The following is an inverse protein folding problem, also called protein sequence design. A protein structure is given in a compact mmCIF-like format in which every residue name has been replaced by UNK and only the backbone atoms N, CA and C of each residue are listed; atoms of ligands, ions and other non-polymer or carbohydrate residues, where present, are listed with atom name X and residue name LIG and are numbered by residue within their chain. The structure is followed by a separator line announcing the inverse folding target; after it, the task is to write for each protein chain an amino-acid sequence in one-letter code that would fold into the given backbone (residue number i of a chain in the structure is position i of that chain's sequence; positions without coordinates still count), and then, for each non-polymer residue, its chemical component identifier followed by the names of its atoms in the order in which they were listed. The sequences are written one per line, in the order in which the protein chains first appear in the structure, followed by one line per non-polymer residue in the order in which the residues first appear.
data_IF_299072444640
#
_entry.id   IF_299072444640
#
_cell.length_a   1.000
_cell.length_b   1.000
_cell.length_c   1.000
_cell.angle_alpha   90.00
_cell.angle_beta   90.00
_cell.angle_gamma   90.00
#
_symmetry.space_group_name_H-M   'P 1'
#
loop_
_entity.id
_entity.type
_entity.pdbx_description
1 polymer ?
#
# COMPACT_ATOMS: atom_id res chain seq x y z
N UNK A 1 6.18 16.07 -2.65
CA UNK A 1 5.55 14.71 -2.62
C UNK A 1 4.50 15.90 -3.09
N UNK A 2 4.08 14.70 -4.47
CA UNK A 2 2.79 14.99 -5.04
C UNK A 2 1.20 15.16 -4.27
N UNK A 3 0.47 16.14 -4.59
CA UNK A 3 -0.82 15.23 -4.23
C UNK A 3 -1.29 14.75 -5.06
N UNK A 4 -1.72 13.11 -4.11
CA UNK A 4 -2.94 12.13 -4.82
C UNK A 4 -3.96 13.06 -5.16
N UNK A 5 -4.51 12.68 -6.42
CA UNK A 5 -6.04 13.31 -6.88
C UNK A 5 -6.65 11.78 -6.88
N UNK A 6 -8.08 12.46 -7.17
CA UNK A 6 -8.76 11.21 -7.34
C UNK A 6 -8.69 10.05 -8.19
N UNK A 7 -8.23 11.11 -9.30
CA UNK A 7 -8.23 10.03 -10.68
C UNK A 7 -6.39 9.34 -10.38
N UNK A 8 -5.75 9.93 -9.85
CA UNK A 8 -4.64 8.98 -9.04
C UNK A 8 -5.00 7.51 -8.24
N UNK A 9 -6.16 7.66 -7.42
CA UNK A 9 -6.74 6.69 -6.93
C UNK A 9 -7.35 5.58 -7.16
N UNK A 10 -8.19 6.25 -8.22
CA UNK A 10 -8.87 5.69 -9.18
C UNK A 10 -8.06 5.19 -10.69
N UNK A 11 -6.74 4.89 -10.72
CA UNK A 11 -5.90 5.13 -11.64
C UNK A 11 -5.55 3.15 -11.44
N UNK A 12 -5.64 3.07 -9.90
CA UNK A 12 -5.71 1.33 -9.53
C UNK A 12 -4.06 0.78 -10.15
N UNK A 13 -2.85 2.04 -10.24
CA UNK A 13 -1.81 1.61 -10.42
C UNK A 13 -0.95 0.76 -9.50
N UNK A 14 0.18 -0.35 -10.15
CA UNK A 14 0.77 -0.87 -9.41
C UNK A 14 2.14 0.36 -9.28
N UNK A 15 2.71 0.16 -8.39
CA UNK A 15 4.06 1.28 -8.05
C UNK A 15 5.25 0.27 -7.30
N UNK A 16 6.29 0.11 -7.44
CA UNK A 16 7.24 -0.88 -6.84
C UNK A 16 7.44 -0.24 -5.37
N UNK A 17 6.93 -1.38 -4.41
CA UNK A 17 7.08 -0.64 -2.96
C UNK A 17 8.51 -1.25 -2.60
N UNK A 18 8.80 -3.04 -3.07
CA UNK A 18 10.31 -3.07 -2.63
C UNK A 18 10.84 -4.15 -3.36
N UNK A 19 12.30 -4.59 -3.09
CA UNK A 19 12.96 -5.41 -4.11
C UNK A 19 13.89 -6.51 -3.13
N UNK A 20 13.17 -7.55 -3.70
CA UNK A 20 14.22 -8.97 -3.20
C UNK A 20 15.51 -8.99 -3.41
N UNK A 21 16.30 -9.34 -3.04
CA UNK A 21 17.38 -10.09 -3.53
C UNK A 21 17.40 -11.74 -2.80
N UNK A 22 16.97 -12.15 -4.34
CA UNK A 22 16.78 -14.00 -3.85
C UNK A 22 18.29 -14.36 -3.71
N UNK A 23 18.28 -15.51 -3.35
CA UNK A 23 19.39 -16.47 -3.41
C UNK A 23 18.94 -18.30 -2.85
N UNK A 24 18.59 -18.60 -4.26
CA UNK A 24 17.75 -19.82 -3.84
C UNK A 24 16.20 -20.02 -3.58
N UNK A 25 15.86 -18.97 -3.19
CA UNK A 25 14.39 -18.78 -2.44
C UNK A 25 13.66 -17.58 -3.43
N UNK A 26 12.28 -17.79 -3.84
CA UNK A 26 11.15 -16.69 -5.02
C UNK A 26 10.16 -16.53 -3.69
N UNK A 27 9.93 -15.45 -3.76
CA UNK A 27 8.41 -14.61 -3.57
C UNK A 27 7.36 -14.73 -4.18
N UNK A 28 6.35 -15.84 -3.83
CA UNK A 28 4.98 -15.83 -4.33
C UNK A 28 4.20 -15.36 -3.57
N UNK A 29 3.69 -15.28 -2.79
CA UNK A 29 2.74 -14.06 -2.29
C UNK A 29 3.63 -12.94 -0.91
N UNK A 30 2.81 -11.82 -0.58
CA UNK A 30 2.44 -11.06 0.18
C UNK A 30 1.52 -10.47 1.09
N UNK A 31 1.12 -11.20 1.86
CA UNK A 31 0.33 -10.95 3.12
C UNK A 31 0.85 -9.31 3.58
N UNK A 32 -0.59 -8.07 3.51
CA UNK A 32 -0.31 -7.12 4.07
C UNK A 32 -0.81 -7.70 5.90
N UNK A 33 0.38 -6.64 6.15
CA UNK A 33 -0.21 -6.57 8.01
C UNK A 33 0.23 -5.28 8.42
N UNK A 34 0.45 -5.39 9.93
CA UNK A 34 0.64 -4.03 10.33
C UNK A 34 1.61 -3.09 9.79
N UNK A 35 2.27 -1.86 10.90
CA UNK A 35 3.45 -1.50 10.63
C UNK A 35 2.98 -0.06 9.47
N UNK A 36 2.45 -0.26 8.81
CA UNK A 36 2.03 0.91 7.66
C UNK A 36 1.91 1.92 7.94
N UNK A 37 2.84 3.21 7.03
CA UNK A 37 2.19 4.49 7.89
C UNK A 37 1.84 5.43 6.74
N UNK A 38 0.89 6.04 6.77
CA UNK A 38 -0.38 6.66 5.35
C UNK A 38 -0.30 8.25 5.68
N UNK A 39 0.02 9.03 4.88
CA UNK A 39 0.14 10.20 5.18
C UNK A 39 -1.38 10.93 4.89
N UNK A 40 -1.72 11.74 5.81
CA UNK A 40 -3.28 12.46 5.91
C UNK A 40 -2.80 13.64 5.87
N UNK A 41 -4.40 14.59 5.83
CA UNK A 41 -4.11 15.88 5.36
C UNK A 41 -4.24 16.07 7.10
N UNK A 42 -4.31 15.15 8.17
CA UNK A 42 -4.21 15.52 9.71
C UNK A 42 -2.76 15.06 9.82
N UNK A 43 -1.38 14.64 9.14
CA UNK A 43 -0.32 14.16 9.35
C UNK A 43 -0.38 12.62 9.04
N UNK A 44 1.05 12.21 10.09
CA UNK A 44 0.92 10.56 9.36
C UNK A 44 0.17 9.68 10.77
N UNK A 45 -0.56 8.49 10.16
CA UNK A 45 -1.14 7.72 10.66
C UNK A 45 -0.19 6.88 10.61
N UNK A 46 -0.62 5.19 11.89
CA UNK A 46 -0.23 3.85 11.66
C UNK A 46 -1.48 3.25 10.85
N UNK A 47 -1.57 2.46 9.69
CA UNK A 47 -2.43 2.13 8.93
C UNK A 47 -2.19 0.44 9.20
N UNK A 48 -3.17 -0.48 10.18
CA UNK A 48 -3.58 -1.60 10.53
C UNK A 48 -4.30 -1.85 9.13
N UNK A 49 -3.75 -2.85 8.07
CA UNK A 49 -4.49 -3.79 7.16
C UNK A 49 -5.19 -4.82 7.81
N UNK A 50 -6.49 -5.52 7.55
CA UNK A 50 -7.04 -6.61 7.69
C UNK A 50 -8.05 -6.90 6.43
N UNK A 51 -7.71 -7.94 6.06
CA UNK A 51 -8.40 -8.48 4.80
C UNK A 51 -8.18 -7.49 3.48
N UNK A 52 -6.75 -6.97 3.65
CA UNK A 52 -6.99 -6.51 2.09
C UNK A 52 -7.20 -4.77 2.60
N UNK A 53 -7.28 -4.12 3.34
CA UNK A 53 -8.13 -2.75 3.89
C UNK A 53 -7.53 -2.29 5.18
N UNK A 54 -7.19 -1.13 4.95
CA UNK A 54 -6.98 -0.49 6.05
C UNK A 54 -8.00 1.14 6.04
N UNK A 55 -8.29 1.48 7.47
CA UNK A 55 -9.21 2.71 7.50
C UNK A 55 -8.97 3.03 8.79
N UNK A 56 -8.86 4.76 8.78
CA UNK A 56 -8.47 5.51 9.85
C UNK A 56 -9.86 6.82 9.59
N UNK A 57 -10.64 7.04 11.12
CA UNK A 57 -11.47 7.74 11.46
C UNK A 57 -10.58 9.18 11.65
N UNK A 58 -11.01 10.49 10.83
CA UNK A 58 -10.27 11.51 10.95
C UNK A 58 -11.23 12.85 11.30
N UNK A 59 -11.28 13.24 12.10
CA UNK A 59 -12.56 14.19 12.70
C UNK A 59 -14.00 14.11 11.89
N UNK A 60 -14.30 13.28 11.99
CA UNK A 60 -15.93 12.55 11.42
C UNK A 60 -15.71 12.49 9.65
N UNK A 61 -14.66 12.58 9.12
CA UNK A 61 -14.50 11.95 7.77
C UNK A 61 -13.44 10.36 7.75
N UNK A 62 -13.53 9.95 7.23
CA UNK A 62 -12.90 8.49 6.88
C UNK A 62 -11.56 7.85 5.60
N UNK A 63 -10.79 8.25 6.07
CA UNK A 63 -9.57 7.91 4.97
C UNK A 63 -9.54 6.49 5.07
N UNK A 64 -9.13 5.71 3.61
CA UNK A 64 -9.08 4.30 3.90
C UNK A 64 -8.09 3.88 2.20
N UNK A 65 -7.91 2.63 2.81
CA UNK A 65 -6.96 2.27 1.83
C UNK A 65 -7.77 0.84 1.34
N UNK A 66 -7.87 0.24 0.09
CA UNK A 66 -8.91 -0.74 -0.04
C UNK A 66 -8.09 -1.50 -1.59
N UNK A 67 -8.89 -2.89 -1.75
CA UNK A 67 -8.60 -3.62 -2.91
C UNK A 67 -6.99 -3.40 -2.75
N UNK A 68 -6.15 -3.65 -1.84
CA UNK A 68 -4.84 -3.83 -1.61
C UNK A 68 -4.18 -5.44 -2.95
N UNK A 69 -3.66 -5.15 -3.73
CA UNK A 69 -2.96 -6.31 -4.88
C UNK A 69 -1.34 -5.76 -4.48
N UNK A 70 -1.02 -7.45 -4.83
CA UNK A 70 0.78 -7.49 -4.88
C UNK A 70 0.55 -8.00 -5.67
N UNK A 71 1.80 -7.80 -6.51
CA UNK A 71 2.62 -9.13 -7.31
C UNK A 71 4.29 -8.72 -7.78
N UNK A 72 4.61 -9.66 -8.23
CA UNK A 72 6.19 -10.09 -8.21
C UNK A 72 6.71 -9.74 -9.35
N UNK A 73 7.37 -8.95 -9.83
CA UNK A 73 7.51 -9.42 -11.07
C UNK A 73 9.52 -9.62 -10.57
N UNK A 74 9.47 -10.78 -11.83
CA UNK A 74 10.86 -10.63 -11.71
C UNK A 74 11.52 -9.82 -12.97
N UNK A 75 12.33 -8.69 -12.47
CA UNK A 75 13.57 -8.26 -12.89
C UNK A 75 14.63 -8.54 -13.67
N UNK A 76 14.47 -8.78 -15.16
CA UNK A 76 15.33 -9.39 -16.06
C UNK A 76 16.83 -8.11 -15.70
N UNK A 77 17.63 -8.91 -15.19
CA UNK A 77 19.14 -7.59 -14.44
C UNK A 77 19.92 -8.16 -15.96
#
# INVERSE_FOLDING_TARGET
MAVLTEEDSDAKRFVPLMRFKCMGLEPLDFVFGNGWIGNTFMGLRELDFEEGMASIQLNGERAAVYDVEARFEANEI
#
